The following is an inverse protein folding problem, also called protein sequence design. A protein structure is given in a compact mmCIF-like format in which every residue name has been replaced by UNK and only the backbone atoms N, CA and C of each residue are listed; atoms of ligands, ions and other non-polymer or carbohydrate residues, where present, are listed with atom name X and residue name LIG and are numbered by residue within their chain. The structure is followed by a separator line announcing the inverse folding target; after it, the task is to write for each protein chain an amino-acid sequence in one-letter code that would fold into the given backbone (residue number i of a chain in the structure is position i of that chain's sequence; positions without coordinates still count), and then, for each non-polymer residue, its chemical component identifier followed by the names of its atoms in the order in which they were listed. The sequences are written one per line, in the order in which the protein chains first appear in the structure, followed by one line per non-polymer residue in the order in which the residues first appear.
data_IF_445553553252
#
_entry.id   IF_445553553252
#
_cell.length_a   1.000
_cell.length_b   1.000
_cell.length_c   1.000
_cell.angle_alpha   90.00
_cell.angle_beta   90.00
_cell.angle_gamma   90.00
#
_symmetry.space_group_name_H-M   'P 1'
#
loop_
_entity.id
_entity.type
_entity.pdbx_description
1 polymer ?
#
# COMPACT_ATOMS: atom_id res chain seq x y z
N UNK A 1 24.04 -0.26 3.91
CA UNK A 1 23.14 -1.04 3.29
C UNK A 1 22.73 -1.24 2.25
N UNK A 2 21.85 -2.01 1.29
CA UNK A 2 22.04 -1.71 -0.37
C UNK A 2 20.65 -1.25 0.01
N UNK A 3 19.93 -0.35 -0.92
CA UNK A 3 18.51 -0.16 -1.25
C UNK A 3 18.37 -1.07 -2.26
N UNK A 4 17.08 -1.58 -1.86
CA UNK A 4 16.43 -2.37 -2.90
C UNK A 4 14.46 -2.17 -3.38
N UNK A 5 14.44 -1.77 -4.74
CA UNK A 5 12.78 -1.19 -4.55
C UNK A 5 11.95 -2.28 -4.39
N UNK A 6 10.82 -2.35 -3.68
CA UNK A 6 9.55 -3.00 -2.96
C UNK A 6 8.70 -2.67 -3.61
N UNK A 7 7.68 -3.38 -4.72
CA UNK A 7 6.28 -3.39 -5.28
C UNK A 7 5.50 -3.54 -3.90
N UNK A 8 4.63 -2.54 -3.81
CA UNK A 8 3.28 -2.70 -2.78
C UNK A 8 1.95 -3.10 -3.29
N UNK A 9 1.44 -4.10 -2.91
CA UNK A 9 0.45 -4.81 -3.68
C UNK A 9 -0.69 -4.75 -2.22
N UNK A 10 -1.60 -4.69 -2.47
CA UNK A 10 -2.98 -4.92 -1.90
C UNK A 10 -3.84 -6.22 -2.28
N UNK A 11 -4.39 -6.88 -1.94
CA UNK A 11 -5.77 -7.53 -1.94
C UNK A 11 -7.27 -7.13 -1.93
N UNK A 12 -7.88 -6.55 -3.16
CA UNK A 12 -8.92 -6.32 -3.83
C UNK A 12 -9.69 -7.42 -4.40
N UNK A 13 -11.05 -7.94 -3.66
CA UNK A 13 -11.86 -8.85 -4.54
C UNK A 13 -11.48 -10.12 -4.61
N UNK A 14 -10.48 -10.65 -4.34
CA UNK A 14 -9.53 -11.51 -5.08
C UNK A 14 -8.50 -11.04 -5.88
N UNK A 15 -8.43 -9.76 -6.21
CA UNK A 15 -6.98 -9.53 -6.98
C UNK A 15 -5.84 -8.85 -6.19
N UNK A 16 -4.57 -9.00 -6.66
CA UNK A 16 -3.41 -8.18 -6.52
C UNK A 16 -3.56 -7.35 -7.25
N UNK A 17 -3.68 -5.80 -6.38
CA UNK A 17 -3.81 -4.80 -6.96
C UNK A 17 -2.73 -3.94 -6.68
N UNK A 18 -1.88 -3.41 -7.72
CA UNK A 18 -0.52 -2.89 -7.61
C UNK A 18 -0.64 -1.22 -7.40
N UNK A 19 0.08 -0.73 -5.89
CA UNK A 19 -0.42 0.46 -5.46
C UNK A 19 0.99 1.16 -5.95
N UNK A 20 2.26 0.53 -5.96
CA UNK A 20 3.49 1.44 -6.55
C UNK A 20 4.46 0.89 -6.08
N UNK A 21 5.95 1.53 -5.72
CA UNK A 21 7.00 1.21 -5.05
C UNK A 21 7.54 1.98 -3.61
N UNK A 22 8.18 1.05 -3.49
CA UNK A 22 9.09 2.15 -2.19
C UNK A 22 10.70 1.29 -2.02
N UNK A 23 11.70 2.61 -1.37
CA UNK A 23 13.18 1.91 -1.91
C UNK A 23 13.46 1.47 -0.18
N UNK A 24 13.59 0.41 0.15
CA UNK A 24 14.05 -0.09 1.24
C UNK A 24 15.21 -0.96 1.57
N UNK A 25 15.84 -0.85 2.82
CA UNK A 25 17.20 -2.13 3.13
C UNK A 25 16.57 -3.86 3.25
N UNK A 26 15.47 -3.24 3.46
CA UNK A 26 14.43 -4.80 4.22
C UNK A 26 13.27 -4.64 3.94
N UNK A 27 12.73 -6.37 4.13
CA UNK A 27 11.21 -6.74 4.02
C UNK A 27 10.65 -5.64 4.84
N UNK A 28 11.16 -5.63 5.98
CA UNK A 28 10.03 -4.98 7.45
C UNK A 28 10.62 -3.54 7.40
N UNK A 29 10.84 -2.98 6.81
CA UNK A 29 11.24 -1.66 6.71
C UNK A 29 10.50 -1.36 5.24
N UNK A 30 10.43 -2.06 4.07
CA UNK A 30 9.23 -1.47 2.75
C UNK A 30 7.94 -1.91 3.04
N UNK A 31 7.72 -2.61 4.61
CA UNK A 31 6.21 -2.58 4.87
C UNK A 31 6.25 -1.63 5.84
N UNK A 32 6.81 -0.88 6.53
CA UNK A 32 6.59 -0.16 7.67
C UNK A 32 6.78 1.75 6.29
N UNK A 33 7.87 1.83 5.17
CA UNK A 33 7.32 2.69 4.38
C UNK A 33 6.40 2.11 3.61
N UNK A 34 5.67 0.99 2.98
CA UNK A 34 4.43 1.26 2.65
C UNK A 34 3.09 1.83 3.51
N UNK A 35 3.21 1.47 4.52
CA UNK A 35 2.31 1.97 5.33
C UNK A 35 2.10 3.40 5.32
N UNK A 36 3.70 4.20 6.12
CA UNK A 36 3.72 5.25 6.05
C UNK A 36 3.60 6.18 4.86
N UNK A 37 3.75 5.63 3.37
CA UNK A 37 3.23 6.24 2.14
C UNK A 37 2.11 6.07 1.51
N UNK A 38 1.45 4.83 1.62
CA UNK A 38 0.55 4.58 1.19
C UNK A 38 -0.99 4.43 2.25
N UNK A 39 -0.74 4.04 3.38
CA UNK A 39 -1.63 4.01 4.54
C UNK A 39 -2.49 4.93 4.79
N UNK A 40 -3.96 4.80 5.25
CA UNK A 40 -4.84 5.46 5.34
C UNK A 40 -5.45 5.14 6.78
N UNK A 41 -5.49 6.28 7.87
CA UNK A 41 -5.76 6.56 8.88
C UNK A 41 -7.73 6.14 9.09
N UNK A 42 -7.76 5.97 9.49
CA UNK A 42 -9.69 5.15 9.80
C UNK A 42 -10.32 6.91 9.91
N UNK A 43 -9.96 7.88 9.94
CA UNK A 43 -10.18 9.19 9.46
C UNK A 43 -10.25 9.45 8.12
N UNK A 44 -8.87 8.97 7.23
CA UNK A 44 -9.09 9.59 5.89
C UNK A 44 -9.99 8.50 4.74
N UNK A 45 -9.63 7.39 5.17
CA UNK A 45 -10.56 5.78 4.76
C UNK A 45 -12.01 6.75 4.96
N UNK A 46 -12.16 6.78 5.55
CA UNK A 46 -14.05 7.55 6.10
C UNK A 46 -14.37 8.70 4.87
N UNK A 47 -13.47 9.87 5.21
CA UNK A 47 -13.35 10.64 3.70
C UNK A 47 -13.27 9.97 2.31
N UNK A 48 -11.90 9.31 1.95
CA UNK A 48 -12.14 8.84 0.71
C UNK A 48 -13.53 7.63 0.23
N UNK A 49 -14.04 7.31 1.28
CA UNK A 49 -15.34 6.46 1.07
C UNK A 49 -16.61 7.16 0.42
N UNK A 50 -16.18 8.96 0.60
CA UNK A 50 -17.13 9.41 0.02
C UNK A 50 -17.21 9.79 -0.80
N UNK A 51 -16.14 9.89 -2.13
CA UNK A 51 -15.95 10.06 -3.15
C UNK A 51 -16.26 9.16 -4.10
N UNK A 52 -17.06 9.18 -5.01
CA UNK A 52 -17.35 8.37 -6.08
C UNK A 52 -16.66 7.97 -7.66
N UNK A 53 -15.41 8.68 -7.65
CA UNK A 53 -14.65 8.29 -8.72
C UNK A 53 -14.05 7.28 -8.84
N UNK A 54 -13.30 6.57 -7.53
CA UNK A 54 -12.18 5.73 -7.38
C UNK A 54 -12.24 5.03 -6.08
N UNK A 55 -13.70 4.55 -5.60
CA UNK A 55 -13.99 4.21 -4.53
C UNK A 55 -12.89 2.94 -3.02
N UNK A 56 -11.74 3.25 -3.59
CA UNK A 56 -10.42 2.45 -3.45
C UNK A 56 -9.42 2.90 -3.66
N UNK A 57 -8.85 4.26 -4.25
CA UNK A 57 -7.56 4.47 -4.35
C UNK A 57 -6.23 4.07 -4.49
N UNK A 58 -5.10 4.54 -4.63
CA UNK A 58 -3.99 4.07 -4.81
C UNK A 58 -3.29 3.74 -3.13
N UNK A 59 -4.51 3.66 -2.56
CA UNK A 59 -4.38 3.19 -0.70
C UNK A 59 -4.12 1.83 -0.46
N UNK A 60 -3.69 1.91 0.94
CA UNK A 60 -3.85 0.60 1.99
C UNK A 60 -4.96 0.85 3.07
N UNK A 61 -5.84 0.50 3.06
CA UNK A 61 -7.15 0.59 3.96
C UNK A 61 -7.22 -0.09 5.37
N UNK A 62 -7.31 0.37 6.73
CA UNK A 62 -6.53 -0.02 7.65
C UNK A 62 -6.96 -1.31 8.27
N UNK A 63 -8.41 -1.93 7.28
CA UNK A 63 -8.78 -3.35 7.42
C UNK A 63 -8.51 -4.30 6.05
N UNK A 64 -6.95 -3.61 5.15
CA UNK A 64 -6.49 -4.35 4.26
C UNK A 64 -5.62 -4.86 4.77
N UNK A 65 -5.22 -6.17 4.25
CA UNK A 65 -4.26 -6.64 4.18
C UNK A 65 -3.11 -6.26 2.43
N UNK A 66 -2.09 -5.91 2.69
CA UNK A 66 -0.91 -5.63 1.76
C UNK A 66 0.20 -6.68 1.97
N UNK A 67 0.74 -6.64 0.85
CA UNK A 67 2.02 -7.40 0.35
C UNK A 67 3.44 -6.36 -0.02
N UNK A 68 4.50 -6.78 -0.01
CA UNK A 68 5.65 -5.80 -0.19
C UNK A 68 6.27 -6.94 -0.77
N UNK A 69 6.92 -6.76 -2.00
CA UNK A 69 7.58 -7.89 -2.86
C UNK A 69 9.07 -7.27 -3.72
N UNK A 70 10.15 -7.81 -3.33
CA UNK A 70 10.89 -7.29 -4.38
C UNK A 70 10.93 -6.78 -5.83
N UNK A 71 11.31 -5.71 -6.00
CA UNK A 71 10.83 -4.85 -7.30
C UNK A 71 12.10 -5.75 -8.44
N UNK A 72 11.67 -6.53 -9.59
CA UNK A 72 12.72 -6.95 -10.58
C UNK A 72 13.64 -5.75 -11.46
#
# INVERSE_FOLDING_TARGET
MTMKRWNVRVVRNGHAVHLGQVAESSETLARCAALSRYGLSEDEAEETQQDPVDPRGPAIYPDEAFDVSPAT
#
